data_IF_194232893893
#
_entry.id   IF_194232893893
#
_cell.length_a   1.000
_cell.length_b   1.000
_cell.length_c   1.000
_cell.angle_alpha   90.00
_cell.angle_beta   90.00
_cell.angle_gamma   90.00
#
_symmetry.space_group_name_H-M   'P 1'
#
loop_
_entity.id
_entity.type
_entity.pdbx_description
1 polymer ?
#
# COMPACT_ATOMS: atom_id res chain seq x y z
N UNK A 1 20.98 -17.65 36.43
CA UNK A 1 20.37 -16.29 36.04
C UNK A 1 19.30 -15.67 36.54
N UNK A 2 18.72 -14.46 36.92
CA UNK A 2 18.39 -13.85 37.35
C UNK A 2 16.73 -13.57 36.89
N UNK A 3 15.44 -13.92 37.64
CA UNK A 3 14.68 -13.72 36.95
C UNK A 3 14.10 -12.68 36.57
N UNK A 4 14.84 -11.70 36.48
CA UNK A 4 14.92 -9.94 36.01
C UNK A 4 15.09 -10.14 34.99
N UNK A 5 16.82 -10.71 34.59
CA UNK A 5 17.60 -11.30 33.33
C UNK A 5 16.17 -11.99 32.41
N UNK A 6 15.88 -12.85 33.16
CA UNK A 6 14.64 -13.78 32.28
C UNK A 6 13.72 -12.93 32.04
N UNK A 7 13.04 -12.56 32.76
CA UNK A 7 11.62 -10.94 32.33
C UNK A 7 12.34 -9.96 31.16
N UNK A 8 13.74 -9.80 30.84
CA UNK A 8 13.89 -8.63 29.69
C UNK A 8 13.81 -9.80 28.76
N UNK A 9 14.64 -10.70 28.30
CA UNK A 9 14.98 -11.69 27.57
C UNK A 9 13.66 -11.59 26.77
N UNK A 10 12.67 -12.15 27.77
CA UNK A 10 11.19 -12.45 27.27
C UNK A 10 10.35 -11.37 26.88
N UNK A 11 10.51 -9.94 27.62
CA UNK A 11 10.13 -8.33 26.17
C UNK A 11 11.00 -8.72 25.45
N UNK A 12 12.05 -8.47 25.44
CA UNK A 12 13.14 -8.28 23.96
C UNK A 12 12.39 -9.35 22.75
N UNK A 13 12.49 -10.61 23.43
CA UNK A 13 11.92 -11.46 21.86
C UNK A 13 10.44 -11.56 21.70
N UNK A 14 9.63 -10.96 22.64
CA UNK A 14 8.02 -10.55 22.05
C UNK A 14 7.98 -9.51 21.25
N UNK A 15 8.90 -8.29 21.61
CA UNK A 15 8.81 -7.11 20.97
C UNK A 15 9.78 -7.38 19.96
N UNK A 16 10.67 -7.59 19.54
CA UNK A 16 11.31 -8.57 18.09
C UNK A 16 10.34 -9.04 17.13
N UNK A 17 10.09 -9.87 17.59
CA UNK A 17 8.78 -10.67 17.44
C UNK A 17 7.57 -9.63 16.34
N UNK A 18 6.85 -8.68 17.51
CA UNK A 18 5.63 -8.26 17.09
C UNK A 18 6.22 -7.05 16.25
N UNK A 19 7.52 -6.65 16.11
CA UNK A 19 8.08 -5.49 15.20
C UNK A 19 8.38 -6.59 13.81
N UNK A 20 9.07 -7.61 13.75
CA UNK A 20 8.84 -8.27 12.54
C UNK A 20 7.62 -8.50 11.77
N UNK A 21 6.76 -8.80 12.47
CA UNK A 21 5.32 -9.01 12.08
C UNK A 21 4.56 -8.18 11.46
N UNK A 22 5.03 -6.85 12.54
CA UNK A 22 3.78 -5.84 12.21
C UNK A 22 4.80 -5.30 11.00
N UNK A 23 6.13 -5.28 10.64
CA UNK A 23 6.89 -4.55 9.44
C UNK A 23 6.22 -5.19 8.21
N UNK A 24 6.23 -6.55 8.49
CA UNK A 24 5.37 -7.25 6.72
C UNK A 24 4.35 -7.20 6.70
N UNK A 25 3.47 -6.84 8.20
CA UNK A 25 1.94 -6.08 8.06
C UNK A 25 1.77 -4.85 7.39
N UNK A 26 2.65 -4.26 7.65
CA UNK A 26 2.43 -2.91 7.21
C UNK A 26 3.35 -2.80 5.98
N UNK A 27 4.14 -3.55 5.41
CA UNK A 27 4.58 -3.32 4.12
C UNK A 27 3.71 -3.56 3.37
N UNK A 28 2.96 -4.62 3.23
CA UNK A 28 2.15 -5.14 2.25
C UNK A 28 0.65 -4.57 1.98
N UNK A 29 0.29 -3.51 2.45
CA UNK A 29 -0.74 -2.36 2.23
C UNK A 29 -0.26 -1.06 1.57
N UNK A 30 0.52 -1.53 0.42
CA UNK A 30 0.64 -0.18 -0.42
C UNK A 30 -0.91 0.70 -0.44
N UNK A 31 -1.05 2.01 0.34
CA UNK A 31 -2.28 2.86 0.53
C UNK A 31 -2.73 2.92 -0.99
N UNK A 32 -4.51 2.61 -1.32
CA UNK A 32 -4.40 2.99 -2.36
C UNK A 32 -4.93 4.51 -2.17
N UNK A 33 -4.94 5.13 -1.14
CA UNK A 33 -5.46 6.68 -1.07
C UNK A 33 -3.86 7.81 -0.90
N UNK A 34 -4.18 8.40 -1.81
CA UNK A 34 -2.29 9.53 -1.05
C UNK A 34 -2.81 10.20 -0.38
N UNK A 35 -1.29 10.08 0.67
CA UNK A 35 -1.42 11.48 1.57
C UNK A 35 -1.91 12.30 2.00
N UNK A 36 -2.26 13.05 1.07
CA UNK A 36 -3.40 14.44 0.85
C UNK A 36 -4.36 14.32 1.40
N UNK A 37 -5.10 12.46 0.49
CA UNK A 37 -6.88 12.04 0.97
C UNK A 37 -6.54 11.75 2.38
N UNK A 38 -5.53 11.30 2.64
CA UNK A 38 -5.33 10.70 4.31
C UNK A 38 -4.91 11.90 5.23
N UNK A 39 -4.93 12.68 5.19
CA UNK A 39 -4.35 14.03 5.73
C UNK A 39 -6.23 14.82 5.55
N UNK A 40 -6.87 14.56 4.82
CA UNK A 40 -7.90 15.17 4.81
C UNK A 40 -8.99 14.47 5.66
N UNK A 41 -8.84 13.15 5.90
CA UNK A 41 -9.05 12.50 6.84
C UNK A 41 -8.72 12.60 8.00
N UNK A 42 -7.81 13.00 8.46
CA UNK A 42 -7.31 13.33 9.98
C UNK A 42 -7.95 14.77 10.07
N UNK A 43 -7.96 15.33 9.63
CA UNK A 43 -8.36 17.10 9.38
C UNK A 43 -10.12 16.61 10.12
N UNK A 44 -11.32 16.17 9.15
CA UNK A 44 -12.29 15.38 9.57
C UNK A 44 -12.65 15.10 10.44
N UNK A 45 -11.69 14.27 11.12
CA UNK A 45 -11.90 13.53 12.57
C UNK A 45 -11.94 14.56 13.72
N UNK A 46 -11.46 15.28 13.49
CA UNK A 46 -10.81 16.68 14.24
C UNK A 46 -11.97 17.44 14.19
N UNK A 47 -13.29 17.68 13.50
CA UNK A 47 -14.03 18.33 13.19
C UNK A 47 -15.47 17.63 13.79
N UNK A 48 -16.16 18.58 14.91
CA UNK A 48 -17.35 18.45 15.10
C UNK A 48 -18.16 17.78 14.54
N UNK A 49 -19.07 16.75 14.80
CA UNK A 49 -20.26 15.92 13.68
C UNK A 49 -21.30 16.74 13.80
N UNK A 50 -21.64 17.22 12.69
CA UNK A 50 -22.86 17.69 12.46
C UNK A 50 -22.83 19.24 12.10
N UNK A 51 -21.70 19.64 12.25
CA UNK A 51 -21.02 21.44 11.20
C UNK A 51 -21.40 21.18 10.26
N UNK A 52 -21.23 22.54 9.64
CA UNK A 52 -20.75 22.41 8.17
C UNK A 52 -19.88 22.52 7.61
N UNK A 53 -19.02 22.74 8.18
CA UNK A 53 -17.03 22.36 8.44
C UNK A 53 -17.13 20.86 7.87
N UNK A 54 -17.82 20.06 8.96
CA UNK A 54 -17.24 19.42 9.17
C UNK A 54 -18.84 17.88 7.55
N UNK A 55 -19.70 18.66 7.59
CA UNK A 55 -19.78 18.17 5.83
C UNK A 55 -19.82 18.54 4.92
N UNK A 56 -19.16 19.97 4.61
CA UNK A 56 -18.19 20.02 3.23
C UNK A 56 -16.91 19.45 3.43
N UNK A 57 -16.49 19.32 4.71
CA UNK A 57 -15.23 18.92 4.43
C UNK A 57 -15.23 17.05 4.30
N UNK A 58 -16.26 16.30 4.69
CA UNK A 58 -16.57 15.10 4.51
C UNK A 58 -17.07 14.72 2.95
N UNK A 59 -17.73 15.68 2.50
CA UNK A 59 -18.34 15.48 1.08
C UNK A 59 -16.66 15.52 -0.05
N UNK A 60 -15.70 16.49 0.24
CA UNK A 60 -14.64 16.89 -0.25
C UNK A 60 -13.47 15.50 0.01
N UNK A 61 -13.31 14.63 1.36
CA UNK A 61 -12.68 13.36 1.56
C UNK A 61 -14.10 12.68 0.39
N UNK A 62 -14.96 12.43 0.81
CA UNK A 62 -15.61 11.49 -0.23
C UNK A 62 -14.96 11.26 -1.70
N UNK A 63 -15.37 12.40 -2.21
CA UNK A 63 -14.72 12.83 -3.64
C UNK A 63 -13.20 12.33 -4.08
N UNK A 64 -12.27 12.91 -3.03
CA UNK A 64 -10.65 12.66 -2.98
C UNK A 64 -10.49 11.12 -2.97
N UNK A 65 -11.05 9.89 -2.12
CA UNK A 65 -11.31 8.25 -2.12
C UNK A 65 -11.95 8.19 -3.23
N UNK A 66 -12.60 8.43 -3.91
CA UNK A 66 -13.02 7.68 -5.06
C UNK A 66 -12.31 7.75 -5.97
N UNK A 67 -11.53 9.27 -6.38
CA UNK A 67 -10.82 9.89 -7.39
C UNK A 67 -9.59 9.17 -7.09
N UNK A 68 -8.94 9.01 -6.04
CA UNK A 68 -7.62 8.36 -5.55
C UNK A 68 -7.78 6.38 -5.95
N UNK A 69 -8.88 5.89 -5.58
CA UNK A 69 -9.29 4.61 -6.30
C UNK A 69 -9.57 4.00 -7.18
N UNK A 70 -10.29 5.12 -8.22
CA UNK A 70 -10.00 5.10 -9.52
C UNK A 70 -8.37 5.11 -10.35
N UNK A 71 -7.68 5.92 -9.79
CA UNK A 71 -6.25 6.58 -10.67
C UNK A 71 -5.60 5.01 -10.31
N UNK A 72 -5.79 4.39 -8.84
CA UNK A 72 -4.88 3.49 -8.24
C UNK A 72 -5.31 1.95 -9.26
N UNK A 73 -6.63 1.62 -9.36
CA UNK A 73 -7.51 0.71 -10.20
C UNK A 73 -6.48 0.25 -11.87
N UNK A 74 -6.62 1.77 -12.28
CA UNK A 74 -6.08 2.45 -13.41
C UNK A 74 -4.92 2.22 -13.95
N UNK A 75 -4.27 2.06 -12.50
CA UNK A 75 -2.76 2.24 -12.61
C UNK A 75 -2.16 0.54 -12.70
N UNK A 76 -3.09 0.27 -11.69
CA UNK A 76 -2.88 -1.66 -11.69
C UNK A 76 -3.16 -2.04 -13.12
N UNK A 77 -4.17 -1.83 -13.89
CA UNK A 77 -4.27 -2.19 -15.17
C UNK A 77 -3.55 -1.66 -16.22
N UNK A 78 -2.82 -0.70 -16.24
CA UNK A 78 -1.49 -0.45 -17.15
C UNK A 78 -0.59 -0.83 -16.68
N UNK A 79 0.03 -1.28 -15.34
CA UNK A 79 1.22 -2.06 -15.15
C UNK A 79 0.91 -3.70 -15.23
N UNK A 80 -0.27 -3.85 -15.59
CA UNK A 80 -0.49 -5.24 -15.98
C UNK A 80 -0.29 -5.22 -17.46
N UNK A 81 -1.02 -4.90 -18.21
CA UNK A 81 -0.59 -4.99 -19.57
C UNK A 81 0.97 -4.26 -20.16
N UNK A 82 1.38 -3.96 -19.37
CA UNK A 82 3.00 -3.27 -19.69
C UNK A 82 3.50 -4.56 -19.05
N UNK A 83 3.43 -5.23 -18.33
CA UNK A 83 3.88 -6.61 -18.19
C UNK A 83 3.73 -7.57 -18.88
N UNK A 84 2.52 -8.18 -19.37
CA UNK A 84 2.17 -8.72 -20.60
C UNK A 84 2.66 -8.73 -21.86
N UNK A 85 2.88 -7.35 -21.96
CA UNK A 85 3.24 -6.87 -23.45
C UNK A 85 5.37 -7.06 -23.19
N UNK A 86 5.71 -6.90 -22.17
CA UNK A 86 6.67 -7.26 -21.66
C UNK A 86 7.47 -8.97 -21.86
N UNK A 87 6.67 -9.55 -21.15
CA UNK A 87 6.32 -10.80 -21.38
C UNK A 87 6.34 -11.13 -22.97
N UNK A 88 5.66 -10.97 -23.83
CA UNK A 88 5.02 -11.17 -25.29
C UNK A 88 6.56 -10.83 -26.07
N UNK A 89 6.56 -9.36 -25.93
CA UNK A 89 8.38 -8.91 -26.52
C UNK A 89 9.41 -10.12 -26.11
N UNK A 90 9.21 -10.39 -24.95
CA UNK A 90 10.77 -11.21 -24.23
C UNK A 90 10.50 -12.67 -25.08
N UNK A 91 9.78 -13.33 -24.96
CA UNK A 91 9.07 -14.38 -25.83
C UNK A 91 9.42 -14.50 -27.19
N UNK A 92 9.12 -13.45 -27.88
CA UNK A 92 9.64 -13.17 -29.55
C UNK A 92 11.02 -12.95 -29.42
N UNK A 93 11.54 -11.99 -28.39
CA UNK A 93 13.26 -12.38 -28.70
C UNK A 93 14.04 -13.89 -28.85
N UNK A 94 13.42 -14.60 -27.57
CA UNK A 94 14.33 -16.02 -27.18
C UNK A 94 13.21 -17.04 -28.62
N UNK A 95 12.65 -16.70 -29.08
CA UNK A 95 11.74 -17.75 -30.46
C UNK A 95 12.83 -17.13 -31.68
N UNK A 96 12.97 -15.51 -31.83
CA UNK A 96 13.97 -15.23 -33.06
C UNK A 96 15.34 -15.77 -33.32
N UNK A 97 15.87 -15.69 -31.76
CA UNK A 97 17.38 -16.10 -31.36
C UNK A 97 17.52 -17.94 -31.57
N UNK A 98 16.47 -18.57 -31.55
CA UNK A 98 16.23 -19.80 -31.60
C UNK A 98 16.32 -20.42 -33.33
N UNK A 99 15.67 -19.67 -34.12
CA UNK A 99 15.64 -19.75 -35.25
C UNK A 99 16.81 -18.94 -36.31
N UNK A 100 17.82 -18.66 -35.60
CA UNK A 100 18.54 -18.11 -36.40
C UNK A 100 20.13 -18.60 -36.14
N UNK A 101 20.32 -19.99 -35.92
CA UNK A 101 20.94 -21.06 -35.77
C UNK A 101 20.99 -22.27 -36.87
N UNK A 102 20.45 -21.92 -38.37
CA UNK A 102 20.64 -23.22 -39.40
C UNK A 102 21.47 -22.52 -40.23
#
# INVERSE_FOLDING_TARGET
MDIEQLNQQIQSSVAASTKKICSKVWKLKESKLINSTVKMMDQRRGLEKGTEEHRTLNKRVEKAIRRDLRAHKTRMIQETIEKECQYENSQIKTLKWKGCQR
#
